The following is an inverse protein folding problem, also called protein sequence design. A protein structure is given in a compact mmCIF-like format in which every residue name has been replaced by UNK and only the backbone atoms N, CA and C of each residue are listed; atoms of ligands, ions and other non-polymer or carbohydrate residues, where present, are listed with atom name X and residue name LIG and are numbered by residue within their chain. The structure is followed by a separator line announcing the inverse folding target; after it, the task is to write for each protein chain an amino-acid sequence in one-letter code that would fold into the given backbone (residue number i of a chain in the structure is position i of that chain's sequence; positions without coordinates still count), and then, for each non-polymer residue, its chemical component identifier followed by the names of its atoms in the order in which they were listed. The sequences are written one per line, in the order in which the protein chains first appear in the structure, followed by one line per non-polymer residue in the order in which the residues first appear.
data_IF_300565996651
#
_entry.id   IF_300565996651
#
_cell.length_a   1.000
_cell.length_b   1.000
_cell.length_c   1.000
_cell.angle_alpha   90.00
_cell.angle_beta   90.00
_cell.angle_gamma   90.00
#
_symmetry.space_group_name_H-M   'P 1'
#
loop_
_entity.id
_entity.type
_entity.pdbx_description
1 polymer ?
#
# COMPACT_ATOMS: atom_id res chain seq x y z
N UNK A 1 -4.75 -7.27 -21.11
CA UNK A 1 -6.08 -6.53 -20.20
C UNK A 1 -5.58 -6.05 -18.86
N UNK A 2 -5.52 -5.14 -18.41
CA UNK A 2 -5.79 -4.19 -16.84
C UNK A 2 -7.29 -4.66 -16.45
N UNK A 3 -6.68 -5.23 -15.09
CA UNK A 3 -8.20 -5.34 -14.11
C UNK A 3 -9.10 -4.13 -13.45
N UNK A 4 -7.85 -3.14 -13.89
CA UNK A 4 -8.08 -1.46 -13.19
C UNK A 4 -8.37 -0.99 -14.10
N UNK A 5 -9.29 -0.08 -13.93
CA UNK A 5 -9.70 1.04 -14.85
C UNK A 5 -8.77 2.61 -13.99
N UNK A 6 -8.78 3.36 -15.24
CA UNK A 6 -8.60 4.49 -15.37
C UNK A 6 -8.46 5.10 -13.77
N UNK A 7 -9.61 5.46 -13.49
CA UNK A 7 -9.58 5.91 -12.01
C UNK A 7 -8.37 5.62 -11.10
N UNK A 8 -8.48 4.24 -10.91
CA UNK A 8 -7.53 3.09 -9.75
C UNK A 8 -6.09 3.27 -10.59
N UNK A 9 -5.99 2.86 -11.70
CA UNK A 9 -4.72 3.00 -11.98
C UNK A 9 -3.57 4.45 -11.82
N UNK A 10 -4.82 5.81 -11.67
CA UNK A 10 -4.24 6.87 -11.33
C UNK A 10 -4.19 7.11 -9.39
N UNK A 11 -4.73 6.62 -8.54
CA UNK A 11 -4.76 6.36 -7.44
C UNK A 11 -3.63 5.62 -6.80
N UNK A 12 -3.44 4.44 -8.05
CA UNK A 12 -2.32 3.63 -7.69
C UNK A 12 -0.97 4.66 -8.13
N UNK A 13 -0.89 5.33 -9.21
CA UNK A 13 0.30 5.69 -9.50
C UNK A 13 0.80 6.77 -8.33
N UNK A 14 -0.27 8.04 -7.73
CA UNK A 14 -0.38 8.23 -7.44
C UNK A 14 0.15 8.26 -5.79
N UNK A 15 -0.51 6.93 -5.33
CA UNK A 15 0.00 6.37 -3.95
C UNK A 15 1.81 6.10 -4.30
N UNK A 16 1.91 5.27 -5.31
CA UNK A 16 3.58 4.88 -5.43
C UNK A 16 4.28 6.40 -5.34
N UNK A 17 3.87 7.67 -6.08
CA UNK A 17 4.67 8.73 -5.63
C UNK A 17 4.72 9.38 -4.09
N UNK A 18 3.63 8.50 -3.36
CA UNK A 18 3.31 9.31 -2.19
C UNK A 18 4.23 8.65 -1.28
N UNK A 19 5.46 7.44 -1.70
CA UNK A 19 5.60 6.40 -1.14
C UNK A 19 6.63 6.23 -1.85
N UNK A 20 7.67 6.80 -2.51
CA UNK A 20 8.63 7.01 -2.68
C UNK A 20 10.19 6.48 -1.94
N UNK A 21 9.97 7.02 -0.83
CA UNK A 21 11.33 7.01 0.06
C UNK A 21 11.36 5.30 0.66
N UNK A 22 12.58 4.69 0.56
CA UNK A 22 12.55 3.19 0.83
C UNK A 22 12.58 2.86 1.54
N UNK A 23 12.56 3.54 3.36
CA UNK A 23 12.21 3.47 4.12
C UNK A 23 10.38 3.57 4.37
N UNK A 24 10.00 3.88 3.74
CA UNK A 24 8.41 4.17 4.30
C UNK A 24 8.28 3.04 2.73
N UNK A 25 8.57 2.25 1.91
CA UNK A 25 8.62 1.52 1.18
C UNK A 25 8.92 0.17 2.03
N UNK A 26 9.61 -0.08 2.49
CA UNK A 26 10.15 -1.09 3.05
C UNK A 26 9.00 -1.50 4.53
N UNK A 27 8.97 -0.41 5.07
CA UNK A 27 7.77 -0.17 6.51
C UNK A 27 6.40 -1.10 5.93
N UNK A 28 6.01 -0.71 4.60
CA UNK A 28 4.47 -0.47 4.12
C UNK A 28 4.94 -2.31 3.49
N UNK A 29 5.93 -3.03 2.81
CA UNK A 29 6.01 -4.29 2.20
C UNK A 29 6.19 -5.26 3.39
N UNK A 30 6.01 -4.47 4.63
CA UNK A 30 6.09 -5.54 5.77
C UNK A 30 5.12 -5.70 6.61
N UNK A 31 4.86 -4.32 6.69
CA UNK A 31 3.24 -3.85 7.39
C UNK A 31 2.29 -4.14 6.64
N UNK A 32 2.08 -4.37 5.76
CA UNK A 32 0.84 -4.32 4.99
C UNK A 32 -0.17 -5.71 5.05
N UNK A 33 1.55 -6.49 5.00
CA UNK A 33 0.44 -8.37 5.63
C UNK A 33 0.43 -8.22 6.79
N UNK A 34 1.19 -7.57 7.87
CA UNK A 34 0.84 -8.19 9.16
C UNK A 34 -0.56 -7.69 9.64
N UNK A 35 -0.85 -6.17 8.42
CA UNK A 35 -2.40 -5.81 9.03
C UNK A 35 -3.52 -6.48 8.09
N UNK A 36 -3.26 -7.28 6.96
CA UNK A 36 -4.24 -8.24 6.69
C UNK A 36 -4.48 -9.54 7.15
N UNK A 37 -3.67 -10.11 7.72
CA UNK A 37 -3.27 -11.53 8.43
C UNK A 37 -3.98 -10.65 9.64
N UNK A 38 -3.61 -9.77 10.62
CA UNK A 38 -4.15 -9.26 11.40
C UNK A 38 -5.85 -9.72 11.87
N UNK A 39 -6.31 -9.40 10.89
CA UNK A 39 -8.35 -9.87 10.48
C UNK A 39 -8.63 -10.94 10.92
N UNK A 40 -8.22 -11.98 9.96
CA UNK A 40 -8.22 -13.89 10.44
C UNK A 40 -7.56 -13.72 11.92
N UNK A 41 -6.48 -13.23 12.03
CA UNK A 41 -5.70 -13.81 13.04
C UNK A 41 -6.58 -12.90 14.77
N UNK A 42 -7.59 -12.37 14.51
CA UNK A 42 -8.49 -12.36 15.59
C UNK A 42 -8.94 -13.19 16.22
N UNK A 43 -9.26 -14.49 15.43
CA UNK A 43 -9.87 -15.36 16.53
C UNK A 43 -9.04 -15.90 17.35
N UNK A 44 -7.43 -15.55 17.34
CA UNK A 44 -7.13 -15.51 18.77
C UNK A 44 -6.46 -13.96 19.27
N UNK A 45 -7.63 -13.37 20.04
CA UNK A 45 -7.02 -11.70 19.79
C UNK A 45 -6.20 -11.26 20.32
N UNK A 46 -5.30 -12.15 21.13
CA UNK A 46 -3.95 -11.21 21.19
C UNK A 46 -2.90 -11.41 19.98
N UNK A 47 -2.59 -12.28 19.26
CA UNK A 47 -2.37 -12.42 18.11
C UNK A 47 -2.53 -11.33 17.40
N UNK A 48 -3.91 -11.38 16.70
CA UNK A 48 -4.62 -10.63 16.02
C UNK A 48 -4.05 -8.76 16.13
N UNK A 49 -4.79 -8.43 17.51
CA UNK A 49 -4.14 -7.00 17.87
C UNK A 49 -2.83 -7.05 17.96
N UNK A 50 -1.94 -7.80 18.40
CA UNK A 50 -0.60 -7.49 17.75
C UNK A 50 0.02 -7.93 17.00
N UNK A 51 -0.70 -8.23 15.74
CA UNK A 51 -0.43 -7.93 14.20
C UNK A 51 -1.04 -6.87 13.25
N UNK A 52 -1.95 -6.39 14.35
CA UNK A 52 -2.33 -5.12 13.85
C UNK A 52 -1.92 -3.89 14.06
N UNK A 53 -1.48 -3.76 15.82
CA UNK A 53 -0.80 -3.00 16.38
C UNK A 53 0.74 -2.58 15.36
N UNK A 54 1.32 -3.54 15.40
CA UNK A 54 2.39 -3.68 14.66
C UNK A 54 2.57 -3.20 13.27
N UNK A 55 1.62 -3.93 12.67
CA UNK A 55 1.30 -3.51 11.26
C UNK A 55 1.27 -1.70 10.90
N UNK A 56 0.44 -1.73 11.86
CA UNK A 56 -0.10 -0.15 11.85
C UNK A 56 0.98 0.93 11.79
N UNK A 57 1.90 0.68 13.61
CA UNK A 57 2.78 1.52 13.62
C UNK A 57 3.69 1.52 12.47
N UNK A 58 4.18 0.28 11.62
CA UNK A 58 5.10 0.39 10.99
C UNK A 58 4.60 1.64 9.73
N UNK A 59 3.32 1.48 9.12
CA UNK A 59 2.83 2.41 8.86
C UNK A 59 3.20 3.92 8.51
N UNK A 60 2.91 4.14 10.37
CA UNK A 60 3.10 5.47 10.50
C UNK A 60 4.96 5.60 10.68
N UNK A 61 5.70 5.10 11.24
CA UNK A 61 6.73 5.02 11.11
C UNK A 61 7.38 5.28 9.35
N UNK A 62 6.86 4.41 8.73
CA UNK A 62 7.25 5.19 7.06
C UNK A 62 6.66 6.49 6.70
N UNK A 63 5.72 6.22 7.11
CA UNK A 63 5.22 8.08 6.70
C UNK A 63 5.91 8.99 7.68
N UNK A 64 6.44 8.78 8.69
CA UNK A 64 7.08 9.78 9.47
C UNK A 64 8.79 10.05 8.35
N UNK A 65 9.07 8.81 8.18
CA UNK A 65 10.67 9.09 7.62
C UNK A 65 10.05 9.73 6.23
N UNK A 66 9.01 9.09 5.12
CA UNK A 66 8.59 10.14 4.37
C UNK A 66 8.48 11.30 4.37
N UNK A 67 8.14 11.54 5.20
CA UNK A 67 7.65 13.40 5.44
C UNK A 67 6.55 13.33 4.79
N UNK A 68 5.70 12.80 5.14
CA UNK A 68 3.93 12.81 4.11
C UNK A 68 3.30 12.05 5.78
N UNK A 69 1.70 12.57 5.63
CA UNK A 69 0.99 12.03 6.27
C UNK A 69 0.52 10.77 5.76
N UNK A 70 -0.14 9.98 6.16
CA UNK A 70 -0.56 8.44 5.53
C UNK A 70 -2.19 9.25 4.32
N UNK A 71 -1.90 8.68 3.41
CA UNK A 71 -2.24 8.97 1.66
C UNK A 71 -3.71 9.11 2.61
N UNK A 72 -4.31 7.71 2.86
CA UNK A 72 -5.68 7.54 3.71
C UNK A 72 -6.66 8.61 3.94
N UNK A 73 -5.57 9.45 4.74
CA UNK A 73 -6.36 10.46 5.31
C UNK A 73 -6.88 11.05 4.50
N UNK A 74 -6.68 11.68 3.40
CA UNK A 74 -7.05 12.11 2.27
C UNK A 74 -8.02 11.80 1.77
N UNK A 75 -7.62 10.61 1.22
CA UNK A 75 -8.72 9.73 0.56
C UNK A 75 -9.08 8.24 0.91
N UNK A 76 -10.08 7.94 1.40
CA UNK A 76 -10.23 6.50 2.01
C UNK A 76 -9.78 5.62 1.13
N UNK A 77 -9.65 5.84 0.12
CA UNK A 77 -9.70 4.45 -1.26
C UNK A 77 -8.69 3.89 -1.42
N UNK A 78 -7.44 4.76 -0.35
CA UNK A 78 -6.09 4.59 -0.54
C UNK A 78 -5.86 3.14 0.45
N UNK A 79 -6.93 2.61 1.35
CA UNK A 79 -6.68 1.55 2.19
C UNK A 79 -6.94 0.32 1.15
N UNK A 80 -7.81 0.46 0.08
CA UNK A 80 -7.18 -0.58 -0.62
C UNK A 80 -6.65 -0.51 -1.53
N UNK A 81 -6.01 0.49 -2.18
CA UNK A 81 -4.77 0.79 -2.94
C UNK A 81 -3.76 0.76 -2.45
N UNK A 82 -3.39 0.69 -1.19
CA UNK A 82 -2.19 0.07 -0.51
C UNK A 82 -2.37 -0.99 -0.34
N UNK A 83 -3.26 -2.02 -0.36
CA UNK A 83 -3.14 -3.74 -0.88
C UNK A 83 -2.82 -3.62 -2.30
N UNK A 84 -3.61 -3.19 -3.22
CA UNK A 84 -3.22 -2.85 -4.52
C UNK A 84 -1.77 -2.90 -4.66
N UNK A 85 -1.15 -1.77 -4.01
CA UNK A 85 0.19 -1.41 -4.38
C UNK A 85 1.26 -2.68 -3.69
N UNK A 86 0.91 -3.22 -3.06
CA UNK A 86 1.75 -4.28 -2.10
C UNK A 86 2.23 -5.49 -3.24
N UNK A 87 0.59 -5.75 -3.81
CA UNK A 87 0.83 -6.76 -5.08
C UNK A 87 1.48 -6.36 -6.16
N UNK A 88 1.38 -5.25 -6.15
CA UNK A 88 2.15 -4.88 -7.50
C UNK A 88 3.64 -4.40 -7.06
N UNK A 89 3.68 -4.20 -6.03
CA UNK A 89 5.88 -4.49 -5.78
C UNK A 89 6.10 -5.94 -5.74
N UNK A 90 5.03 -6.72 -5.36
CA UNK A 90 5.88 -8.19 -4.99
C UNK A 90 5.57 -8.68 -6.70
N UNK A 91 4.81 -8.25 -7.57
CA UNK A 91 4.83 -8.90 -8.56
C UNK A 91 5.46 -8.20 -9.85
N UNK A 92 6.08 -6.68 -9.35
CA UNK A 92 7.10 -5.97 -10.10
C UNK A 92 8.36 -6.79 -11.23
N UNK A 93 8.88 -7.59 -10.53
CA UNK A 93 10.29 -8.48 -10.87
C UNK A 93 9.33 -9.48 -12.02
N UNK A 94 8.55 -9.58 -11.69
CA UNK A 94 7.75 -10.97 -12.60
C UNK A 94 7.19 -10.50 -14.04
N UNK A 95 7.38 -8.76 -13.97
CA UNK A 95 6.16 -7.86 -14.84
C UNK A 95 4.68 -8.81 -15.15
N UNK A 96 4.59 -8.98 -13.72
CA UNK A 96 2.56 -9.54 -14.32
C UNK A 96 1.68 -8.65 -13.42
N UNK A 97 2.45 -7.24 -12.74
CA UNK A 97 1.85 -6.41 -12.30
C UNK A 97 1.47 -5.41 -13.70
N UNK A 98 2.35 -5.31 -14.73
CA UNK A 98 1.66 -4.51 -16.12
C UNK A 98 0.81 -5.23 -16.13
N UNK A 99 0.52 -5.99 -16.33
CA UNK A 99 -0.48 -7.35 -16.98
C UNK A 99 -1.70 -7.65 -16.52
N UNK A 100 -1.45 -7.30 -14.53
CA UNK A 100 -3.01 -7.01 -14.13
C UNK A 100 -3.30 -5.71 -14.14
N UNK A 101 -2.33 -4.72 -13.65
CA UNK A 101 -3.00 -3.38 -13.48
C UNK A 101 -2.28 -2.13 -14.86
N UNK A 102 -2.54 -2.70 -15.65
CA UNK A 102 -1.65 -1.88 -16.59
C UNK A 102 -0.79 -1.21 -16.43
N UNK A 103 -0.28 -0.62 -17.62
CA UNK A 103 1.39 0.02 -17.27
C UNK A 103 1.03 1.15 -16.41
N UNK A 104 2.02 1.73 -15.95
CA UNK A 104 1.91 2.97 -15.34
C UNK A 104 1.99 4.25 -15.44
N UNK A 105 0.59 4.90 -15.05
CA UNK A 105 0.64 6.45 -15.64
C UNK A 105 1.17 7.24 -14.30
N UNK A 106 1.77 8.40 -15.13
CA UNK A 106 2.68 9.70 -14.59
C UNK A 106 1.13 10.11 -13.11
N UNK A 107 1.79 10.05 -12.20
CA UNK A 107 1.06 10.40 -11.08
C UNK A 107 0.15 12.20 -10.96
N UNK A 108 -0.65 12.13 -10.64
CA UNK A 108 -1.27 13.70 -10.45
C UNK A 108 -0.18 14.81 -9.97
N UNK A 109 -0.62 16.17 -10.72
CA UNK A 109 0.58 17.03 -10.38
C UNK A 109 0.41 17.38 -8.79
N UNK A 110 -0.63 17.04 -8.09
CA UNK A 110 -0.70 17.37 -6.62
C UNK A 110 -0.93 16.07 -5.69
N UNK A 111 0.13 15.10 -6.28
CA UNK A 111 0.20 13.89 -5.67
C UNK A 111 1.47 14.15 -4.81
#
# INVERSE_FOLDING_TARGET
MAILNEEWQQLLADYRAYHDNPLCEATHVIGIPMIMASLPAMIVPPVGLSLFTAGWALQFVGHWFQGNPPKFFGDRRNLAVGALWWVDTALRPTGLNTRLFGRPVPPSPTA
#
